data_IF_650012832197
#
_entry.id   IF_650012832197
#
_cell.length_a   1.000
_cell.length_b   1.000
_cell.length_c   1.000
_cell.angle_alpha   90.00
_cell.angle_beta   90.00
_cell.angle_gamma   90.00
#
_symmetry.space_group_name_H-M   'P 1'
#
loop_
_entity.id
_entity.type
_entity.pdbx_description
1 polymer ?
#
# COMPACT_ATOMS: atom_id res chain seq x y z
N UNK A 1 5.22 -3.27 20.12
CA UNK A 1 6.58 -4.16 20.07
C UNK A 1 6.50 -4.88 19.26
N UNK A 2 8.17 -5.23 18.59
CA UNK A 2 8.39 -6.42 17.93
C UNK A 2 9.14 -7.19 18.13
N UNK A 3 8.77 -8.90 18.83
CA UNK A 3 9.90 -9.52 18.61
C UNK A 3 10.99 -10.13 18.34
N UNK A 4 12.19 -10.11 18.26
CA UNK A 4 13.86 -10.14 17.93
C UNK A 4 13.42 -11.37 17.43
N UNK A 5 13.49 -12.22 17.85
CA UNK A 5 13.34 -13.86 17.75
C UNK A 5 12.06 -14.37 16.48
N UNK A 6 11.53 -14.16 16.95
CA UNK A 6 9.81 -14.36 16.26
C UNK A 6 9.57 -13.61 14.78
N UNK A 7 9.85 -12.27 15.23
CA UNK A 7 9.31 -10.90 14.00
C UNK A 7 8.12 -10.87 14.69
N UNK A 8 7.38 -11.25 15.80
CA UNK A 8 6.14 -10.74 15.77
C UNK A 8 5.62 -9.86 16.92
N UNK A 9 5.15 -9.62 16.36
CA UNK A 9 4.39 -7.94 17.23
C UNK A 9 3.50 -8.57 18.57
N UNK A 10 3.85 -7.87 19.28
CA UNK A 10 3.52 -7.84 20.25
C UNK A 10 3.00 -6.50 21.18
N UNK A 11 1.62 -6.55 21.98
CA UNK A 11 0.93 -5.42 22.60
C UNK A 11 1.37 -5.16 23.92
N UNK A 12 1.91 -4.22 24.16
CA UNK A 12 2.22 -3.78 25.83
C UNK A 12 1.87 -2.82 26.81
N UNK A 13 1.36 -2.88 27.63
CA UNK A 13 0.90 -2.31 28.47
C UNK A 13 2.27 -1.67 29.50
N UNK A 14 2.57 -0.37 29.46
CA UNK A 14 3.81 -0.15 29.91
C UNK A 14 3.60 0.92 30.97
N UNK A 15 4.08 1.62 31.82
CA UNK A 15 4.26 2.39 32.93
C UNK A 15 4.29 3.87 31.83
N UNK A 16 3.92 5.34 32.25
CA UNK A 16 4.36 6.40 31.50
C UNK A 16 5.62 6.88 31.81
N UNK A 17 6.42 6.62 32.95
CA UNK A 17 7.80 6.53 33.33
C UNK A 17 8.49 5.89 31.97
N UNK A 18 8.35 4.46 32.19
CA UNK A 18 8.94 3.74 31.22
C UNK A 18 8.76 4.07 29.94
N UNK A 19 7.58 4.35 29.09
CA UNK A 19 7.00 5.29 28.23
C UNK A 19 8.60 5.90 27.38
N UNK A 20 8.43 6.71 28.82
CA UNK A 20 9.45 8.24 28.60
C UNK A 20 10.47 8.27 27.72
N UNK A 21 11.16 6.79 28.70
CA UNK A 21 12.46 6.30 28.56
C UNK A 21 12.76 5.84 27.16
N UNK A 22 12.01 5.23 26.52
CA UNK A 22 12.23 4.65 25.12
C UNK A 22 12.12 5.29 24.17
N UNK A 23 12.92 5.22 23.32
CA UNK A 23 13.09 5.85 21.88
C UNK A 23 12.83 4.88 20.43
N UNK A 24 12.16 5.45 19.70
CA UNK A 24 11.89 4.34 18.45
C UNK A 24 13.16 3.37 18.17
N UNK A 25 13.05 1.84 18.23
CA UNK A 25 13.96 1.31 17.41
C UNK A 25 15.08 0.59 18.51
N UNK A 26 14.84 0.96 19.86
CA UNK A 26 15.86 0.75 21.20
C UNK A 26 15.59 -0.72 21.45
N UNK A 27 16.39 -1.65 21.39
CA UNK A 27 16.29 -3.18 21.99
C UNK A 27 16.15 -3.31 23.49
N UNK A 28 14.97 -3.57 24.12
CA UNK A 28 14.66 -3.82 25.18
C UNK A 28 14.54 -5.22 25.67
N UNK A 29 14.67 -5.63 26.61
CA UNK A 29 14.51 -6.71 27.55
C UNK A 29 13.49 -6.65 28.64
N UNK A 30 12.33 -7.03 28.83
CA UNK A 30 11.15 -7.26 29.14
C UNK A 30 10.65 -7.94 29.83
N UNK A 31 10.46 -8.10 31.42
CA UNK A 31 9.45 -9.01 32.18
C UNK A 31 7.58 -8.57 32.29
N UNK A 32 7.40 -9.47 32.38
CA UNK A 32 5.77 -8.96 32.69
C UNK A 32 4.97 -10.47 32.57
N UNK A 33 3.11 -9.96 32.86
CA UNK A 33 2.61 -11.10 33.14
C UNK A 33 1.68 -10.92 31.76
N UNK A 34 1.63 -12.31 31.14
CA UNK A 34 0.43 -11.83 30.10
C UNK A 34 -0.84 -12.30 30.23
N UNK A 35 -1.93 -10.96 29.49
CA UNK A 35 -3.29 -11.02 29.45
C UNK A 35 -3.28 -11.74 27.86
N UNK A 36 -4.44 -12.56 27.76
CA UNK A 36 -5.45 -12.58 26.71
C UNK A 36 -6.53 -11.31 26.72
N UNK A 37 -6.54 -10.95 25.66
CA UNK A 37 -7.55 -10.37 25.01
C UNK A 37 -8.29 -10.69 23.74
N UNK A 38 -9.76 -11.10 23.60
CA UNK A 38 -10.15 -11.43 22.84
C UNK A 38 -11.46 -10.80 22.19
N UNK A 39 -10.67 -10.18 21.36
CA UNK A 39 -11.60 -9.54 19.98
C UNK A 39 -13.14 -9.96 19.82
N UNK A 40 -14.26 -9.23 19.62
CA UNK A 40 -15.49 -9.37 18.53
C UNK A 40 -15.41 -10.74 17.56
N UNK A 41 -14.31 -10.25 16.78
CA UNK A 41 -14.04 -11.32 15.22
C UNK A 41 -13.29 -12.61 15.28
N UNK A 42 -13.35 -13.25 16.77
CA UNK A 42 -12.87 -14.83 17.44
C UNK A 42 -11.32 -14.06 17.31
N UNK A 43 -10.89 -13.72 17.26
CA UNK A 43 -9.10 -13.54 17.29
C UNK A 43 -8.84 -13.00 18.73
N UNK A 44 -7.52 -13.52 19.16
CA UNK A 44 -7.29 -13.11 20.79
C UNK A 44 -5.55 -12.47 20.53
N UNK A 45 -5.98 -11.11 20.87
CA UNK A 45 -4.56 -10.50 21.16
C UNK A 45 -4.00 -11.01 22.06
N UNK A 46 -2.87 -11.03 22.49
CA UNK A 46 -1.76 -10.99 23.56
C UNK A 46 -1.72 -9.81 24.17
N UNK A 47 -1.67 -9.50 25.35
CA UNK A 47 -0.87 -8.45 25.93
C UNK A 47 -0.36 -8.68 27.08
N UNK A 48 1.20 -7.90 27.11
CA UNK A 48 1.91 -8.03 27.77
C UNK A 48 2.29 -6.95 28.88
N UNK A 49 1.49 -7.28 30.13
CA UNK A 49 1.72 -6.24 31.23
C UNK A 49 2.97 -6.30 32.14
N UNK A 50 3.38 -4.91 31.42
CA UNK A 50 4.94 -4.78 32.03
C UNK A 50 5.14 -4.51 33.39
N UNK A 51 6.32 -5.26 34.08
CA UNK A 51 6.80 -5.31 35.11
C UNK A 51 8.11 -4.90 35.31
N UNK A 52 8.81 -5.23 34.29
CA UNK A 52 10.14 -4.75 34.50
C UNK A 52 10.40 -4.64 32.85
N UNK A 53 11.56 -3.52 32.88
CA UNK A 53 11.89 -3.05 30.87
C UNK A 53 13.11 -2.39 31.88
N UNK A 54 14.10 -2.74 30.78
CA UNK A 54 15.70 -3.00 31.02
C UNK A 54 15.99 -2.45 29.35
N UNK A 55 16.59 -1.40 29.12
CA UNK A 55 16.62 -1.13 27.82
C UNK A 55 18.32 -1.79 27.52
N UNK A 56 18.48 -2.30 26.70
CA UNK A 56 19.51 -3.26 26.01
C UNK A 56 20.44 -2.52 25.12
N UNK A 57 20.03 -1.62 24.36
CA UNK A 57 20.75 -0.56 23.48
C UNK A 57 19.80 0.59 22.91
N UNK A 58 20.55 1.66 22.85
CA UNK A 58 18.98 2.69 22.56
C UNK A 58 18.89 2.54 21.24
N UNK A 59 19.64 2.25 20.42
CA UNK A 59 19.20 2.26 18.86
C UNK A 59 19.48 0.75 18.36
N UNK A 60 18.92 0.12 17.95
CA UNK A 60 19.28 -1.75 17.23
C UNK A 60 18.45 -1.25 16.19
N UNK A 61 19.31 -1.96 14.96
CA UNK A 61 19.00 -2.16 13.71
C UNK A 61 19.22 -3.60 13.48
N UNK A 62 17.84 -3.93 12.74
CA UNK A 62 18.05 -5.48 13.14
C UNK A 62 18.44 -5.53 11.07
N UNK A 63 19.39 -6.97 11.24
CA UNK A 63 19.82 -7.22 9.56
C UNK A 63 18.80 -7.25 8.90
N UNK A 64 17.67 -7.48 8.75
CA UNK A 64 16.00 -7.18 7.82
C UNK A 64 16.07 -5.56 7.79
N UNK A 65 16.69 -4.80 8.57
CA UNK A 65 16.06 -3.17 8.56
C UNK A 65 17.18 -2.58 7.49
N UNK A 66 18.27 -3.45 7.81
CA UNK A 66 19.39 -3.09 6.41
C UNK A 66 19.36 -3.61 4.69
N UNK A 67 18.00 -4.67 4.83
CA UNK A 67 17.90 -5.20 3.76
C UNK A 67 16.86 -4.12 3.27
N UNK A 68 15.95 -3.84 3.82
CA UNK A 68 14.42 -3.38 3.67
C UNK A 68 14.94 -1.87 2.85
N UNK A 69 16.22 -1.30 3.75
CA UNK A 69 16.60 0.20 3.70
C UNK A 69 17.71 0.25 1.90
N UNK A 70 18.43 -0.96 2.23
CA UNK A 70 18.93 -1.34 0.84
C UNK A 70 17.76 -1.39 -0.09
N UNK A 71 17.15 -2.05 0.12
CA UNK A 71 15.74 -2.16 -1.45
C UNK A 71 15.28 -0.57 -1.77
N UNK A 72 15.27 0.07 -0.56
CA UNK A 72 14.61 1.43 -0.46
C UNK A 72 15.48 2.17 -1.47
N UNK A 73 16.73 2.04 -1.54
CA UNK A 73 17.97 3.13 -1.86
C UNK A 73 18.27 2.09 -3.37
N UNK A 74 17.55 1.03 -3.52
CA UNK A 74 17.56 0.36 -5.08
C UNK A 74 16.83 1.29 -5.57
N UNK A 75 15.34 0.93 -5.08
CA UNK A 75 14.46 1.15 -6.03
C UNK A 75 14.28 3.06 -6.04
N UNK A 76 14.89 3.79 -5.35
CA UNK A 76 15.39 5.36 -5.40
C UNK A 76 15.80 5.39 -6.69
N UNK A 77 17.40 4.83 -6.87
CA UNK A 77 18.31 5.15 -7.73
C UNK A 77 17.58 4.54 -9.29
N UNK A 78 16.78 3.31 -8.97
CA UNK A 78 15.73 2.70 -10.49
C UNK A 78 14.82 3.64 -10.65
N UNK A 79 14.34 5.01 -10.03
CA UNK A 79 13.24 5.64 -10.05
C UNK A 79 11.88 5.15 -9.69
N UNK A 80 10.79 5.21 -9.87
CA UNK A 80 9.88 5.41 -9.33
C UNK A 80 9.02 5.42 -10.84
N UNK A 81 7.97 4.32 -10.98
CA UNK A 81 6.53 4.17 -12.35
C UNK A 81 6.02 5.86 -12.08
N UNK A 82 5.54 6.06 -13.50
CA UNK A 82 4.92 7.00 -13.16
C UNK A 82 3.60 6.77 -13.26
N UNK A 83 2.48 6.68 -12.66
CA UNK A 83 1.27 5.47 -12.70
C UNK A 83 0.08 6.68 -13.14
N UNK A 84 0.60 8.16 -13.25
CA UNK A 84 -0.60 8.80 -13.22
C UNK A 84 -0.40 9.28 -15.27
N UNK A 85 1.41 9.00 -15.82
CA UNK A 85 1.05 9.20 -16.96
C UNK A 85 0.73 7.65 -18.12
N UNK A 86 0.93 6.34 -17.14
CA UNK A 86 0.07 5.49 -17.59
C UNK A 86 -1.19 5.15 -17.45
N UNK A 87 -1.96 5.84 -16.77
CA UNK A 87 -3.50 6.12 -16.97
C UNK A 87 -4.22 6.83 -17.65
N UNK A 88 -3.39 8.34 -17.76
CA UNK A 88 -3.80 9.31 -18.19
C UNK A 88 -2.91 9.17 -19.76
N UNK A 89 -2.37 8.21 -20.41
CA UNK A 89 -2.14 8.22 -22.02
C UNK A 89 -2.79 7.07 -22.49
N UNK A 90 -3.41 6.39 -21.56
CA UNK A 90 -4.69 4.87 -22.32
C UNK A 90 -6.20 6.10 -22.07
N UNK A 91 -6.58 6.48 -20.89
CA UNK A 91 -7.46 7.35 -21.13
C UNK A 91 -8.15 8.87 -22.27
N UNK A 92 -6.65 9.08 -22.11
CA UNK A 92 -6.58 9.84 -23.06
C UNK A 92 -7.18 9.49 -25.27
N UNK A 93 -6.11 8.44 -25.08
CA UNK A 93 -6.62 7.37 -26.30
C UNK A 93 -7.99 6.74 -26.57
N UNK A 94 -8.37 7.12 -25.32
CA UNK A 94 -10.32 6.08 -25.11
C UNK A 94 -9.81 4.81 -24.76
N UNK A 95 -8.89 4.51 -24.75
CA UNK A 95 -8.65 3.12 -24.18
C UNK A 95 -8.75 2.88 -22.29
N UNK A 96 -9.22 1.75 -22.04
CA UNK A 96 -9.75 1.35 -20.91
C UNK A 96 -8.35 0.80 -19.82
N UNK A 97 -8.00 1.50 -19.34
CA UNK A 97 -6.57 1.34 -18.48
C UNK A 97 -7.04 -0.24 -17.37
N UNK A 98 -6.22 -1.09 -17.27
CA UNK A 98 -6.83 -2.56 -16.57
C UNK A 98 -5.55 -2.10 -15.26
N UNK A 99 -6.68 -2.21 -14.22
CA UNK A 99 -6.03 -2.33 -12.67
C UNK A 99 -6.60 -3.52 -11.95
N UNK A 100 -5.61 -3.97 -12.26
CA UNK A 100 -5.78 -5.41 -10.19
C UNK A 100 -5.83 -4.31 -8.88
N UNK A 101 -6.64 -4.23 -8.61
CA UNK A 101 -7.31 -3.85 -7.17
C UNK A 101 -7.17 -5.57 -6.33
N UNK A 102 -6.06 -5.44 -5.65
CA UNK A 102 -5.20 -6.29 -4.85
C UNK A 102 -5.69 -6.16 -3.29
N UNK A 103 -6.90 -7.14 -2.90
CA UNK A 103 -7.90 -6.89 -1.42
C UNK A 103 -7.08 -7.91 -0.46
N UNK A 104 -6.26 -7.88 0.71
CA UNK A 104 -6.71 -8.75 1.43
C UNK A 104 -7.71 -9.39 1.99
N UNK A 105 -7.70 -11.17 2.09
CA UNK A 105 -8.77 -12.21 2.11
C UNK A 105 -10.22 -11.95 3.06
N UNK A 106 -9.66 -10.89 3.85
CA UNK A 106 -10.45 -10.68 4.79
C UNK A 106 -10.94 -9.75 4.70
N UNK A 107 -10.50 -8.67 3.86
CA UNK A 107 -11.14 -7.38 4.15
C UNK A 107 -12.49 -7.07 3.18
N UNK A 108 -13.21 -5.87 4.34
CA UNK A 108 -14.32 -5.66 3.76
C UNK A 108 -14.77 -4.23 2.79
N UNK A 109 -12.95 -3.52 2.99
CA UNK A 109 -12.51 -2.42 2.24
C UNK A 109 -13.14 -2.31 0.78
N UNK A 110 -13.50 -3.27 0.06
CA UNK A 110 -14.26 -2.95 -1.08
C UNK A 110 -15.12 -1.60 -1.36
N UNK A 111 -16.30 -1.57 -0.32
CA UNK A 111 -17.23 -0.76 0.03
C UNK A 111 -16.61 0.88 -0.08
N UNK A 112 -15.92 0.58 0.65
CA UNK A 112 -14.53 1.96 0.94
C UNK A 112 -14.27 2.31 -0.14
N UNK A 113 -13.70 1.26 -0.91
CA UNK A 113 -13.13 1.92 -2.43
C UNK A 113 -13.97 2.25 -3.58
N UNK A 114 -15.24 1.56 -3.53
CA UNK A 114 -16.50 1.87 -4.40
C UNK A 114 -16.92 2.92 -4.25
N UNK A 115 -17.19 3.84 -2.84
CA UNK A 115 -17.80 4.85 -2.45
C UNK A 115 -16.95 6.03 -2.55
N UNK A 116 -15.72 5.62 -3.64
CA UNK A 116 -14.78 6.73 -4.00
C UNK A 116 -14.59 6.96 -5.36
N UNK A 117 -15.13 5.51 -6.45
CA UNK A 117 -14.65 5.04 -7.57
C UNK A 117 -15.60 6.06 -8.75
N UNK A 118 -16.71 6.47 -8.34
CA UNK A 118 -17.41 7.80 -9.33
C UNK A 118 -17.57 6.97 -10.73
N UNK A 119 -16.73 8.38 -11.57
CA UNK A 119 -16.38 8.30 -13.16
C UNK A 119 -15.65 6.97 -13.50
N UNK A 120 -14.90 6.99 -12.79
CA UNK A 120 -13.72 5.38 -12.86
C UNK A 120 -14.42 4.27 -13.41
N UNK A 121 -15.58 4.36 -12.87
CA UNK A 121 -16.14 3.13 -12.58
C UNK A 121 -16.40 2.27 -13.98
N UNK A 122 -17.05 3.17 -14.63
CA UNK A 122 -17.09 3.11 -16.55
C UNK A 122 -16.18 2.95 -17.22
N UNK A 123 -14.47 4.24 -16.94
CA UNK A 123 -13.37 4.05 -17.69
C UNK A 123 -12.44 3.20 -17.34
N UNK A 124 -11.77 2.71 -16.84
CA UNK A 124 -11.17 1.83 -16.02
C UNK A 124 -11.89 0.79 -15.43
N UNK A 125 -11.17 -0.64 -16.34
CA UNK A 125 -11.07 -1.90 -15.66
C UNK A 125 -10.60 -2.27 -14.87
N UNK A 126 -11.65 -2.22 -13.77
CA UNK A 126 -10.88 -3.23 -12.56
C UNK A 126 -11.18 -4.63 -12.37
N UNK A 127 -10.28 -4.98 -11.90
CA UNK A 127 -9.91 -6.17 -11.33
C UNK A 127 -10.03 -7.18 -9.94
N UNK A 128 -11.05 -7.21 -9.12
CA UNK A 128 -10.78 -7.79 -8.30
C UNK A 128 -9.90 -9.20 -7.93
N UNK A 129 -8.71 -9.01 -6.91
CA UNK A 129 -8.30 -10.12 -6.71
C UNK A 129 -8.30 -10.15 -4.98
N UNK A 130 -8.23 -11.45 -4.72
CA UNK A 130 -8.06 -11.52 -3.26
C UNK A 130 -6.68 -12.15 -2.87
N UNK A 131 -6.03 -12.03 -1.65
CA UNK A 131 -4.64 -12.70 -1.71
C UNK A 131 -4.45 -12.09 0.31
N UNK A 132 -3.99 -13.04 0.78
CA UNK A 132 -3.83 -13.13 2.22
C UNK A 132 -2.53 -12.40 2.29
N UNK A 133 -2.22 -11.38 2.77
CA UNK A 133 -1.40 -10.43 3.63
C UNK A 133 -0.49 -10.77 5.14
N UNK A 134 -0.81 -12.09 5.08
CA UNK A 134 0.00 -12.78 6.51
C UNK A 134 1.25 -13.69 6.29
N UNK A 135 1.26 -14.02 4.77
CA UNK A 135 2.16 -14.99 4.66
C UNK A 135 3.09 -14.27 3.50
N UNK A 136 4.51 -13.66 3.85
CA UNK A 136 5.12 -13.04 2.81
C UNK A 136 5.41 -13.93 1.39
N UNK A 137 6.14 -15.07 1.72
CA UNK A 137 6.52 -15.77 0.45
C UNK A 137 4.99 -16.17 -0.49
N UNK A 138 4.10 -16.37 -0.12
CA UNK A 138 3.01 -16.54 -0.58
C UNK A 138 2.25 -15.03 -1.75
N UNK A 139 2.47 -14.31 -0.85
CA UNK A 139 2.38 -12.78 -1.57
C UNK A 139 3.25 -12.26 -2.54
N UNK A 140 4.89 -12.39 -2.41
CA UNK A 140 5.92 -12.17 -3.06
C UNK A 140 5.10 -13.26 -4.54
N UNK A 141 4.93 -13.93 -4.70
CA UNK A 141 4.71 -15.18 -5.70
C UNK A 141 3.74 -14.82 -6.38
N UNK A 142 2.47 -14.72 -5.80
CA UNK A 142 1.34 -13.80 -6.06
C UNK A 142 1.47 -12.59 -7.19
N UNK A 143 2.58 -11.33 -6.74
CA UNK A 143 2.43 -10.33 -6.83
C UNK A 143 3.40 -10.66 -8.30
N UNK A 144 4.67 -11.37 -8.58
CA UNK A 144 5.18 -11.69 -9.51
C UNK A 144 4.64 -12.48 -10.53
N UNK A 145 3.51 -13.23 -10.13
CA UNK A 145 2.71 -13.68 -11.32
C UNK A 145 1.30 -12.42 -12.21
N UNK A 146 1.35 -11.38 -10.80
CA UNK A 146 0.63 -10.47 -11.46
C UNK A 146 1.29 -9.42 -12.35
N UNK A 147 2.63 -9.51 -12.21
CA UNK A 147 3.24 -8.71 -12.95
C UNK A 147 3.53 -8.96 -14.59
N UNK A 148 2.71 -10.39 -14.75
CA UNK A 148 3.06 -10.63 -16.34
C UNK A 148 1.36 -10.93 -16.68
N UNK A 149 0.89 -10.55 -16.34
CA UNK A 149 -0.70 -10.99 -16.39
C UNK A 149 -1.64 -9.69 -17.03
N UNK A 150 -0.91 -8.85 -17.69
CA UNK A 150 -1.03 -8.01 -18.27
C UNK A 150 -2.29 -6.86 -18.08
N UNK A 151 -2.17 -6.54 -16.55
CA UNK A 151 -2.43 -5.33 -16.18
C UNK A 151 -1.55 -4.11 -16.16
N UNK A 152 -1.85 -3.11 -16.24
CA UNK A 152 -1.51 -1.50 -16.94
C UNK A 152 -0.79 -1.18 -14.87
N UNK A 153 -1.72 -1.73 -14.19
CA UNK A 153 -1.77 -0.61 -12.72
C UNK A 153 -2.13 -2.00 -11.84
N UNK A 154 -1.44 -2.23 -10.58
CA UNK A 154 -1.49 -2.89 -9.46
C UNK A 154 -1.76 -2.29 -8.33
N UNK A 155 -3.20 -1.97 -7.82
CA UNK A 155 -3.16 -1.38 -6.21
C UNK A 155 -3.34 -2.63 -5.45
N UNK A 156 -2.39 -2.50 -4.04
CA UNK A 156 -2.58 -3.11 -3.09
C UNK A 156 -3.58 -2.65 -1.94
N UNK A 157 -4.39 -2.98 -1.80
CA UNK A 157 -5.48 -2.01 -0.75
C UNK A 157 -6.15 -2.61 0.69
N UNK A 158 -5.73 -2.15 1.57
CA UNK A 158 -6.56 -2.49 2.95
C UNK A 158 -6.81 -1.60 4.09
N UNK A 159 -8.36 -1.68 4.42
CA UNK A 159 -7.84 -0.97 6.02
C UNK A 159 -7.09 -0.96 6.91
N UNK A 160 -7.33 -0.70 7.87
CA UNK A 160 -6.49 -0.63 9.14
C UNK A 160 -7.06 -1.58 9.84
N UNK A 161 -5.80 -2.08 10.56
CA UNK A 161 -6.16 -3.25 11.47
C UNK A 161 -4.81 -4.62 11.33
N UNK A 162 -4.60 -5.71 12.04
CA UNK A 162 -3.49 -7.21 12.25
C UNK A 162 -3.47 -7.42 10.85
N UNK A 163 -1.95 -7.91 10.49
CA UNK A 163 -1.81 -8.87 9.11
C UNK A 163 -1.68 -8.11 8.13
N UNK A 164 -0.85 -7.06 8.11
CA UNK A 164 0.02 -5.97 7.32
C UNK A 164 1.07 -6.67 7.15
N UNK A 165 1.70 -7.08 7.95
CA UNK A 165 3.21 -7.56 8.26
C UNK A 165 3.87 -7.85 7.61
N UNK A 166 3.68 -8.85 7.19
CA UNK A 166 4.00 -9.82 5.67
C UNK A 166 3.87 -8.73 4.34
N UNK A 167 3.21 -7.23 4.67
CA UNK A 167 3.87 -6.51 3.14
C UNK A 167 5.24 -5.46 3.48
N UNK A 168 5.99 -5.83 4.89
CA UNK A 168 7.06 -5.19 5.06
C UNK A 168 8.47 -6.45 4.83
N UNK A 169 7.54 -7.75 4.72
CA UNK A 169 9.24 -8.51 4.44
C UNK A 169 9.78 -8.28 3.32
N UNK A 170 10.76 -8.51 3.07
CA UNK A 170 11.96 -8.14 2.78
C UNK A 170 11.96 -8.67 0.99
N UNK A 171 11.73 -9.88 1.04
CA UNK A 171 10.92 -10.68 -0.38
C UNK A 171 9.83 -10.16 -0.82
N UNK A 172 8.86 -9.36 -0.16
CA UNK A 172 7.33 -8.49 -0.62
C UNK A 172 8.12 -7.47 -1.33
N UNK A 173 8.72 -6.87 -0.21
CA UNK A 173 9.38 -5.04 -0.88
C UNK A 173 10.28 -5.32 -2.13
N UNK A 174 11.24 -6.78 -1.82
CA UNK A 174 12.25 -6.80 -3.22
C UNK A 174 11.57 -7.20 -4.59
N UNK A 175 10.33 -7.96 -4.12
CA UNK A 175 9.59 -8.31 -5.32
C UNK A 175 8.65 -6.82 -6.09
N UNK A 176 8.19 -5.95 -5.24
CA UNK A 176 7.35 -4.80 -6.01
C UNK A 176 8.57 -3.82 -6.03
N UNK A 177 9.80 -3.86 -5.56
CA UNK A 177 10.89 -3.14 -6.34
C UNK A 177 10.88 -3.09 -7.71
N UNK A 178 11.20 -4.37 -7.81
CA UNK A 178 11.64 -5.05 -9.62
C UNK A 178 10.59 -4.84 -10.38
N UNK A 179 8.94 -5.03 -10.04
CA UNK A 179 8.00 -5.45 -10.89
C UNK A 179 8.31 -4.90 -11.82
N UNK A 180 7.57 -4.73 -13.39
CA UNK A 180 7.25 -4.24 -14.74
C UNK A 180 6.29 -3.30 -14.25
N UNK A 181 5.13 -3.62 -13.99
CA UNK A 181 3.76 -2.75 -13.67
C UNK A 181 4.10 -1.33 -12.46
N UNK A 182 3.54 -0.70 -12.46
CA UNK A 182 3.44 0.19 -11.80
C UNK A 182 2.27 -0.46 -9.67
N UNK A 183 3.25 0.19 -8.87
CA UNK A 183 2.14 -0.28 -7.83
C UNK A 183 1.63 0.87 -7.00
N UNK A 184 0.26 0.38 -6.74
CA UNK A 184 0.23 1.61 -5.67
C UNK A 184 -0.20 0.89 -4.75
N UNK A 185 0.22 2.25 -3.27
CA UNK A 185 -0.24 1.21 -1.59
C UNK A 185 -1.03 1.89 -1.19
N UNK A 186 -2.32 1.37 -1.36
CA UNK A 186 -3.93 1.56 -0.59
C UNK A 186 -3.81 1.28 0.66
N UNK A 187 -3.00 1.41 1.73
CA UNK A 187 -3.41 0.71 2.79
C UNK A 187 -3.15 1.44 4.69
N UNK A 188 -3.82 0.67 4.99
CA UNK A 188 -3.71 1.50 6.80
C UNK A 188 -4.50 2.90 6.65
N UNK A 189 -4.59 3.62 7.85
CA UNK A 189 -4.90 4.64 8.48
C UNK A 189 -3.68 5.62 7.96
N UNK A 190 -4.24 7.00 8.39
CA UNK A 190 -3.28 8.08 7.61
C UNK A 190 -1.80 7.68 9.02
N UNK A 191 -1.93 6.96 9.86
CA UNK A 191 -0.71 7.19 10.88
C UNK A 191 0.28 5.78 10.57
N UNK A 192 -0.47 4.99 10.07
CA UNK A 192 0.51 3.76 9.84
C UNK A 192 1.64 3.53 8.93
N UNK A 193 3.10 3.76 9.84
CA UNK A 193 4.34 3.29 8.72
C UNK A 193 4.20 2.33 8.21
N UNK A 194 4.23 1.69 7.07
CA UNK A 194 4.42 0.71 6.37
C UNK A 194 5.68 1.01 5.61
N UNK A 195 6.58 0.38 5.32
CA UNK A 195 8.04 0.49 4.87
C UNK A 195 7.62 0.04 3.06
N UNK A 196 6.55 -0.68 3.10
CA UNK A 196 6.10 -0.92 1.48
C UNK A 196 5.83 0.71 1.10
N UNK A 197 4.98 1.27 1.80
CA UNK A 197 5.10 2.59 1.08
C UNK A 197 6.17 3.39 0.12
N UNK A 198 6.75 3.63 0.81
CA UNK A 198 8.28 3.92 0.36
C UNK A 198 8.92 2.94 -0.99
N UNK A 199 8.32 2.38 -0.99
CA UNK A 199 8.80 1.38 -2.32
C UNK A 199 7.80 1.50 -3.65
N UNK A 200 6.21 1.46 -3.49
CA UNK A 200 5.34 1.78 -4.43
C UNK A 200 5.64 2.93 -5.02
N UNK A 201 5.12 3.05 -6.00
CA UNK A 201 5.44 3.82 -7.26
C UNK A 201 4.80 4.97 -7.17
N UNK A 202 2.95 4.72 -6.15
CA UNK A 202 2.25 5.97 -5.70
C UNK A 202 1.75 5.23 -4.87
N UNK A 203 1.82 6.26 -3.41
CA UNK A 203 0.81 5.89 -2.40
C UNK A 203 -0.67 6.52 -2.50
N UNK A 204 -1.53 6.01 -1.92
CA UNK A 204 -2.56 6.50 -1.52
C UNK A 204 -3.43 6.50 -0.60
N UNK A 205 -3.84 7.33 0.74
CA UNK A 205 -3.83 7.22 2.16
C UNK A 205 -5.01 6.38 2.72
N UNK A 206 -6.12 6.22 1.84
CA UNK A 206 -7.15 5.04 2.47
C UNK A 206 -7.23 4.29 0.88
N UNK A 207 -8.17 3.54 0.90
CA UNK A 207 -9.34 2.58 -0.19
C UNK A 207 -10.29 3.28 -0.93
N UNK A 208 -10.96 4.25 0.03
CA UNK A 208 -11.59 5.14 -0.90
C UNK A 208 -11.01 6.18 -1.49
N UNK A 209 -9.71 6.94 -1.07
CA UNK A 209 -9.01 7.94 -1.34
C UNK A 209 -8.35 7.61 -2.92
N UNK A 210 -8.49 6.21 -2.59
CA UNK A 210 -7.79 5.78 -3.93
C UNK A 210 -8.66 5.51 -5.21
N UNK A 211 -10.13 5.15 -5.10
CA UNK A 211 -11.17 5.48 -5.58
C UNK A 211 -11.45 6.74 -6.28
N UNK A 212 -11.67 7.86 -5.23
CA UNK A 212 -11.46 9.04 -5.56
C UNK A 212 -10.25 9.65 -6.79
N UNK A 213 -8.67 9.18 -6.39
CA UNK A 213 -8.07 9.27 -7.19
C UNK A 213 -8.24 8.86 -8.89
N UNK A 214 -8.15 7.77 -8.70
CA UNK A 214 -9.08 7.74 -10.22
C UNK A 214 -10.03 8.08 -10.41
N UNK A 215 -11.19 8.37 -9.94
CA UNK A 215 -12.54 9.30 -10.36
C UNK A 215 -11.69 10.86 -11.24
N UNK A 216 -11.28 11.41 -10.28
CA UNK A 216 -10.59 12.75 -10.01
C UNK A 216 -9.40 12.71 -11.90
N UNK A 217 -8.73 11.55 -11.74
CA UNK A 217 -7.93 11.35 -13.01
C UNK A 217 -8.69 11.27 -14.10
N UNK A 218 -9.88 10.22 -13.67
CA UNK A 218 -10.69 10.36 -15.81
C UNK A 218 -11.05 11.49 -16.01
N UNK A 219 -12.12 11.93 -15.01
CA UNK A 219 -12.61 13.23 -14.58
C UNK A 219 -12.07 14.75 -15.56
N UNK A 220 -10.62 14.79 -15.15
CA UNK A 220 -9.58 15.40 -15.65
C UNK A 220 -8.90 14.64 -17.21
N UNK A 221 -8.72 14.05 -17.55
CA UNK A 221 -8.52 13.66 -18.82
C UNK A 221 -9.50 13.23 -20.11
N UNK A 222 -10.41 13.19 -19.19
CA UNK A 222 -11.66 13.13 -20.24
C UNK A 222 -12.06 14.46 -20.61
N UNK A 223 -12.12 15.62 -19.73
CA UNK A 223 -12.29 17.14 -19.86
C UNK A 223 -10.85 17.93 -20.95
N UNK A 224 -9.79 17.22 -21.09
CA UNK A 224 -8.52 17.71 -21.43
C UNK A 224 -8.97 17.05 -23.09
N UNK A 225 -9.44 15.53 -23.05
CA UNK A 225 -9.39 15.21 -24.25
C UNK A 225 -10.53 15.60 -25.56
N UNK A 226 -11.95 15.72 -24.73
CA UNK A 226 -13.32 16.42 -25.08
C UNK A 226 -12.79 17.96 -25.47
N UNK A 227 -12.23 18.68 -25.06
CA UNK A 227 -11.70 20.55 -24.92
C UNK A 227 -10.49 20.07 -25.87
N UNK A 228 -9.57 19.38 -26.35
CA UNK A 228 -9.25 19.20 -27.64
C UNK A 228 -9.58 18.75 -28.91
N UNK A 229 -10.57 17.89 -28.60
CA UNK A 229 -11.00 17.23 -29.60
C UNK A 229 -11.77 19.01 -30.71
N UNK A 230 -12.62 19.40 -29.62
CA UNK A 230 -13.88 20.71 -29.88
C UNK A 230 -12.22 21.55 -30.68
N UNK A 231 -11.25 22.48 -30.06
CA UNK A 231 -10.75 22.76 -30.72
C UNK A 231 -9.96 22.59 -32.08
N UNK A 232 -10.30 20.90 -32.53
CA UNK A 232 -9.59 20.54 -33.40
C UNK A 232 -10.33 20.47 -34.71
N UNK A 233 -11.77 20.68 -34.19
CA UNK A 233 -13.24 20.29 -35.33
C UNK A 233 -13.14 21.96 -35.53
N UNK A 234 -13.07 22.94 -34.79
CA UNK A 234 -13.36 24.31 -34.77
C UNK A 234 -11.89 25.00 -35.73
N UNK A 235 -10.76 24.24 -35.24
CA UNK A 235 -10.18 24.75 -37.24
C UNK A 235 -9.84 24.01 -38.03
N UNK A 236 -10.01 22.62 -38.34
CA UNK A 236 -11.04 22.35 -39.38
C UNK A 236 -12.08 23.24 -40.16
N UNK A 237 -12.75 23.27 -39.20
CA UNK A 237 -14.36 24.66 -39.83
C UNK A 237 -13.53 25.50 -40.57
N UNK A 238 -12.41 26.23 -39.90
CA UNK A 238 -11.88 27.56 -40.51
C UNK A 238 -11.11 27.30 -41.37
N UNK A 239 -10.83 25.86 -41.50
CA UNK A 239 -10.03 25.87 -42.92
C UNK A 239 -10.68 25.82 -44.23
N UNK A 240 -11.99 25.04 -44.03
CA UNK A 240 -12.96 24.84 -45.36
C UNK A 240 -14.02 26.03 -45.30
N UNK A 241 -14.17 26.67 -43.89
CA UNK A 241 -14.51 28.14 -44.34
C UNK A 241 -13.64 29.79 -45.53
N UNK A 242 -12.97 28.88 -45.86
CA UNK A 242 -11.38 29.60 -46.25
C UNK A 242 -11.49 29.65 -47.98
#
# INVERSE_FOLDING_TARGET
>A
MRDVSSNTSVTLKISRQDREKLKPNSLVQIGGITELNPYANGTIQIIVNVTRLEIVKDQFVTEQDLKRTEIRIAKSKKGFKNVDAVLEDKLFKDERPKVALIFASTSITMQDFNAGVNAAAVNIDFTELRQSFGNGNALASFLSSQDNSGFDVIALIRGGGSGIEALDDVQVLQTVASMKTPVICAIGHVGEELFMKSIADKVAPTPNGLGQYFSEMVERVVAKRNNSRAALVEEVKKQFQK
#
